data_IF_529007691180
#
_entry.id   IF_529007691180
#
_cell.length_a   1.000
_cell.length_b   1.000
_cell.length_c   1.000
_cell.angle_alpha   90.00
_cell.angle_beta   90.00
_cell.angle_gamma   90.00
#
_symmetry.space_group_name_H-M   'P 1'
#
loop_
_entity.id
_entity.type
_entity.pdbx_description
1 polymer ?
#
# COMPACT_ATOMS: atom_id res chain seq x y z
N UNK A 1 43.54 -37.11 4.71
CA UNK A 1 43.41 -36.03 4.90
C UNK A 1 41.90 -35.44 3.80
N UNK A 2 41.93 -36.23 3.01
CA UNK A 2 40.58 -36.24 1.77
C UNK A 2 39.10 -36.24 2.13
N UNK A 3 38.98 -36.73 2.92
CA UNK A 3 37.58 -37.17 3.41
C UNK A 3 37.35 -36.65 4.64
N UNK A 4 38.00 -36.01 5.27
CA UNK A 4 37.91 -34.89 6.26
C UNK A 4 37.59 -33.36 5.35
N UNK A 5 37.85 -33.09 4.59
CA UNK A 5 37.47 -31.83 3.72
C UNK A 5 36.10 -32.00 2.91
N UNK A 6 35.86 -33.12 2.66
CA UNK A 6 34.71 -33.54 2.03
C UNK A 6 33.14 -33.60 3.38
N UNK A 7 33.44 -34.19 4.64
CA UNK A 7 32.71 -33.62 5.51
C UNK A 7 32.79 -32.42 6.01
N UNK A 8 33.78 -31.43 5.89
CA UNK A 8 33.63 -29.68 6.54
C UNK A 8 32.85 -29.37 5.12
N UNK A 9 33.24 -29.50 3.74
CA UNK A 9 32.34 -29.35 3.12
C UNK A 9 30.70 -29.12 3.03
N UNK A 10 30.27 -30.90 3.45
CA UNK A 10 29.62 -31.03 3.32
C UNK A 10 28.72 -30.25 4.71
N UNK A 11 29.01 -29.83 5.87
CA UNK A 11 28.44 -29.15 7.06
C UNK A 11 28.46 -27.88 6.89
N UNK A 12 29.17 -27.59 5.88
CA UNK A 12 29.29 -25.96 5.47
C UNK A 12 27.76 -25.78 4.36
N UNK A 13 27.67 -27.04 3.80
CA UNK A 13 26.79 -26.64 3.06
C UNK A 13 25.22 -27.04 3.39
N UNK A 14 24.96 -27.91 4.34
CA UNK A 14 24.13 -28.04 5.34
C UNK A 14 23.89 -26.93 6.40
N UNK A 15 24.85 -26.15 6.68
CA UNK A 15 24.53 -24.60 7.42
C UNK A 15 24.37 -23.23 6.68
N UNK A 16 24.31 -23.53 5.30
CA UNK A 16 23.89 -22.63 4.39
C UNK A 16 22.75 -23.05 4.18
N UNK A 17 22.28 -24.24 3.51
CA UNK A 17 20.79 -24.67 3.47
C UNK A 17 20.03 -24.44 5.08
N UNK A 18 20.50 -24.57 6.13
CA UNK A 18 19.66 -24.31 7.34
C UNK A 18 19.58 -22.69 7.19
N UNK A 19 20.48 -21.98 6.68
CA UNK A 19 20.34 -20.02 6.96
C UNK A 19 19.21 -19.37 5.60
N UNK A 20 19.42 -20.55 4.31
CA UNK A 20 18.06 -20.23 3.19
C UNK A 20 16.73 -20.78 3.90
N UNK A 21 16.50 -21.79 4.92
CA UNK A 21 15.30 -21.69 5.19
C UNK A 21 14.45 -21.59 6.67
N UNK A 22 16.06 -20.71 6.87
CA UNK A 22 15.26 -19.51 8.38
C UNK A 22 14.53 -17.81 7.82
N UNK A 23 15.30 -17.47 6.31
CA UNK A 23 14.44 -16.31 5.74
C UNK A 23 13.28 -16.67 4.91
N UNK A 24 12.86 -18.13 4.93
CA UNK A 24 11.41 -18.58 4.27
C UNK A 24 10.42 -18.41 4.94
N UNK A 25 9.80 -17.27 4.56
CA UNK A 25 8.11 -16.75 4.94
C UNK A 25 7.96 -16.77 7.02
N UNK A 26 8.21 -15.48 7.08
CA UNK A 26 7.09 -14.81 7.66
C UNK A 26 6.21 -14.57 6.85
N UNK A 27 4.96 -15.37 6.52
CA UNK A 27 3.72 -15.16 5.92
C UNK A 27 3.61 -13.91 5.39
N UNK A 28 3.76 -13.10 4.23
CA UNK A 28 2.85 -11.98 3.82
C UNK A 28 1.71 -12.30 4.33
N UNK A 29 1.07 -11.68 5.55
CA UNK A 29 -0.15 -11.81 5.89
C UNK A 29 -0.90 -10.96 4.27
N UNK A 30 -1.12 -12.03 3.63
CA UNK A 30 -2.41 -11.23 2.62
C UNK A 30 -3.89 -10.44 3.43
N UNK A 31 -2.96 -9.13 3.21
CA UNK A 31 -3.89 -8.31 3.85
C UNK A 31 -4.34 -7.80 2.59
N UNK A 32 -4.26 -8.59 1.54
CA UNK A 32 -5.16 -8.12 0.36
C UNK A 32 -6.45 -8.96 -0.17
N UNK A 33 -6.62 -10.18 0.67
CA UNK A 33 -7.24 -11.47 0.35
C UNK A 33 -8.98 -11.15 1.15
N UNK A 34 -9.01 -11.05 2.13
CA UNK A 34 -10.22 -10.72 3.42
C UNK A 34 -10.45 -10.29 4.40
N UNK A 35 -9.98 -9.11 4.54
CA UNK A 35 -10.52 -8.47 5.66
C UNK A 35 -10.74 -6.51 5.15
N UNK A 36 -10.29 -6.31 4.49
CA UNK A 36 -10.75 -4.97 3.33
C UNK A 36 -12.39 -4.81 2.88
N UNK A 37 -13.16 -5.89 2.67
CA UNK A 37 -14.02 -5.41 1.96
C UNK A 37 -14.65 -4.30 1.70
N UNK A 38 -14.95 -3.21 1.20
CA UNK A 38 -15.86 -2.67 1.42
C UNK A 38 -17.08 -3.30 1.94
N UNK A 39 -17.69 -2.20 3.02
CA UNK A 39 -18.90 -2.47 3.52
C UNK A 39 -20.19 -3.28 2.82
N UNK A 40 -20.81 -3.86 2.71
CA UNK A 40 -22.14 -3.98 2.22
C UNK A 40 -22.80 -2.82 1.47
N UNK A 41 -23.03 -2.87 0.60
CA UNK A 41 -23.97 -1.82 0.28
C UNK A 41 -24.65 -1.11 0.60
N UNK A 42 -25.39 -0.01 1.34
CA UNK A 42 -26.09 0.20 2.46
C UNK A 42 -28.02 -0.62 1.94
N UNK A 43 -28.13 -1.51 2.74
CA UNK A 43 -29.88 -1.61 2.38
C UNK A 43 -30.55 -0.44 1.76
N UNK A 44 -31.06 -0.65 0.62
CA UNK A 44 -32.17 0.27 0.19
C UNK A 44 -33.14 1.18 1.00
N UNK A 45 -32.84 1.93 1.75
CA UNK A 45 -33.77 2.48 2.27
C UNK A 45 -34.75 3.50 1.39
N UNK A 46 -35.42 3.13 1.31
CA UNK A 46 -36.92 3.61 0.25
C UNK A 46 -37.51 4.72 0.90
N UNK A 47 -36.74 5.92 1.80
CA UNK A 47 -37.33 6.92 2.24
C UNK A 47 -36.58 8.41 1.58
N UNK A 48 -37.63 8.93 0.75
CA UNK A 48 -37.50 10.13 0.07
C UNK A 48 -36.51 10.98 0.96
N UNK A 49 -35.74 11.10 1.62
CA UNK A 49 -34.90 11.92 2.38
C UNK A 49 -34.54 12.90 1.51
N UNK A 50 -34.70 14.23 1.32
CA UNK A 50 -33.94 15.19 0.47
C UNK A 50 -32.30 15.01 0.65
N UNK A 51 -32.12 14.51 -0.21
CA UNK A 51 -30.32 14.60 -0.94
C UNK A 51 -29.31 15.63 -0.07
N UNK A 52 -28.51 15.38 1.30
CA UNK A 52 -28.02 16.97 1.90
C UNK A 52 -27.10 17.70 1.02
N UNK A 53 -27.09 19.24 0.82
CA UNK A 53 -26.39 19.40 0.19
C UNK A 53 -24.84 19.14 0.26
N UNK A 54 -24.19 19.05 -0.76
CA UNK A 54 -22.39 18.95 -0.39
C UNK A 54 -22.44 20.42 0.34
N UNK A 55 -21.10 20.28 1.31
CA UNK A 55 -20.69 21.12 2.11
C UNK A 55 -18.53 21.16 2.17
N UNK A 56 -18.41 22.38 2.39
CA UNK A 56 -16.89 21.98 2.68
C UNK A 56 -16.75 20.83 3.85
N UNK A 57 -15.61 20.39 3.48
CA UNK A 57 -14.70 19.45 4.72
C UNK A 57 -12.85 19.73 4.53
N UNK A 58 -12.34 19.61 5.79
CA UNK A 58 -11.24 19.73 5.78
C UNK A 58 -10.89 18.38 5.91
N UNK A 59 -9.85 18.39 5.45
CA UNK A 59 -8.30 17.34 4.78
C UNK A 59 -7.76 17.46 6.14
N UNK A 60 -7.67 16.59 6.74
CA UNK A 60 -6.58 15.91 7.85
C UNK A 60 -5.90 14.82 8.03
N UNK A 61 -4.77 14.58 8.08
CA UNK A 61 -4.00 13.65 8.24
C UNK A 61 -3.37 13.84 10.00
N UNK A 62 -4.62 12.69 10.98
CA UNK A 62 -4.41 12.68 12.24
C UNK A 62 -3.16 12.13 12.57
N UNK A 63 -1.86 12.25 13.13
CA UNK A 63 -0.98 11.48 13.97
C UNK A 63 -1.59 10.78 14.78
N UNK A 64 -1.55 9.16 15.02
CA UNK A 64 -1.44 8.23 16.06
C UNK A 64 -0.23 7.88 16.46
N UNK A 65 -0.07 8.17 17.37
CA UNK A 65 1.35 6.88 17.73
C UNK A 65 0.81 6.37 19.36
N UNK A 66 1.91 5.04 19.26
CA UNK A 66 1.02 3.73 20.14
C UNK A 66 2.66 3.43 20.77
N UNK A 67 2.48 3.20 21.91
CA UNK A 67 3.94 2.48 22.16
C UNK A 67 3.39 1.05 23.47
N UNK A 68 4.38 -0.01 23.13
CA UNK A 68 4.06 -0.81 23.78
C UNK A 68 5.01 -1.50 24.41
N UNK A 69 5.40 -1.87 25.57
CA UNK A 69 6.11 -2.01 26.43
C UNK A 69 5.93 -4.02 27.14
N UNK A 70 7.50 -4.24 28.10
CA UNK A 70 7.66 -5.10 29.10
C UNK A 70 7.07 -4.96 30.05
N UNK A 71 6.86 -5.64 30.96
CA UNK A 71 7.40 -5.39 31.96
C UNK A 71 7.93 -5.22 33.31
N UNK A 72 9.19 -4.89 32.39
CA UNK A 72 9.87 -4.26 33.17
C UNK A 72 10.91 -3.14 32.37
N UNK A 73 9.44 -2.13 31.69
CA UNK A 73 9.50 -1.06 30.86
C UNK A 73 10.37 -0.85 29.78
N UNK A 74 10.73 -2.12 28.77
CA UNK A 74 11.31 -2.39 27.94
C UNK A 74 10.64 -1.74 26.72
N UNK A 75 10.74 -1.00 26.40
CA UNK A 75 10.10 -0.74 25.00
C UNK A 75 10.39 -1.98 23.87
N UNK A 76 8.92 -2.71 23.32
CA UNK A 76 9.53 -3.78 22.53
C UNK A 76 8.54 -3.43 21.19
N UNK A 77 7.54 -2.45 21.32
CA UNK A 77 7.01 -2.13 19.76
C UNK A 77 6.60 -0.64 19.63
N UNK A 78 6.47 0.02 19.07
CA UNK A 78 5.86 1.35 18.42
C UNK A 78 5.01 1.56 17.17
N UNK A 79 4.32 2.12 16.58
CA UNK A 79 3.03 2.18 15.61
C UNK A 79 3.06 3.89 15.76
N UNK A 80 3.12 4.26 14.47
CA UNK A 80 2.93 5.79 13.92
C UNK A 80 2.34 5.59 12.42
N UNK A 81 0.67 6.22 12.68
CA UNK A 81 0.00 6.12 11.72
C UNK A 81 -0.24 7.74 11.53
N UNK A 82 -0.50 7.71 10.34
CA UNK A 82 -1.00 9.39 9.35
C UNK A 82 -2.37 8.54 9.11
N UNK A 83 -3.72 9.16 9.69
CA UNK A 83 -4.60 8.69 9.33
C UNK A 83 -5.76 9.93 8.61
N UNK A 84 -6.45 9.45 7.26
CA UNK A 84 -7.03 10.61 6.60
C UNK A 84 -8.33 10.98 7.26
N UNK A 85 -8.67 11.86 7.31
CA UNK A 85 -9.74 12.83 8.25
C UNK A 85 -10.60 13.52 7.40
N UNK A 86 -11.92 13.68 7.08
CA UNK A 86 -12.89 14.65 7.05
C UNK A 86 -12.85 15.40 8.04
N UNK A 87 -12.82 16.32 8.29
CA UNK A 87 -13.71 17.45 9.59
C UNK A 87 -14.48 18.08 8.48
N UNK A 88 -15.28 18.74 9.88
CA UNK A 88 -16.29 20.23 9.37
C UNK A 88 -15.12 21.54 8.76
N UNK A 89 -15.48 22.08 8.15
CA UNK A 89 -14.28 23.08 7.85
C UNK A 89 -14.04 23.93 8.99
N UNK A 90 -12.46 24.04 9.07
CA UNK A 90 -11.73 24.85 9.75
C UNK A 90 -10.41 25.48 9.56
N UNK A 91 -10.53 25.17 8.24
CA UNK A 91 -9.23 25.78 7.17
C UNK A 91 -8.33 24.83 6.65
N UNK A 92 -7.33 25.28 5.28
CA UNK A 92 -6.27 24.33 5.16
C UNK A 92 -7.05 23.69 3.80
N UNK A 93 -6.35 22.53 3.35
CA UNK A 93 -7.07 21.79 1.87
C UNK A 93 -8.32 21.17 2.56
N UNK A 94 -9.69 21.69 1.62
CA UNK A 94 -10.94 21.54 1.27
C UNK A 94 -11.17 20.34 0.11
N UNK A 95 -12.44 19.92 0.56
CA UNK A 95 -12.86 19.01 -0.10
C UNK A 95 -14.61 19.40 0.01
N UNK A 96 -15.58 18.89 -0.89
CA UNK A 96 -16.78 19.50 -1.12
C UNK A 96 -17.58 18.38 -1.63
N UNK A 97 -18.31 17.98 -0.23
CA UNK A 97 -18.84 16.42 -0.53
C UNK A 97 -19.96 16.67 0.65
N UNK A 98 -21.12 15.28 0.32
CA UNK A 98 -22.38 15.49 1.31
C UNK A 98 -21.87 15.26 2.75
N UNK A 99 -22.51 15.11 3.63
CA UNK A 99 -22.03 14.76 4.93
C UNK A 99 -22.09 13.13 4.70
N UNK A 100 -22.92 12.50 3.95
CA UNK A 100 -23.20 10.99 3.62
C UNK A 100 -22.00 10.63 3.20
N UNK A 101 -21.08 11.01 1.89
CA UNK A 101 -19.55 10.88 1.54
C UNK A 101 -19.00 10.96 2.41
N UNK A 102 -18.92 12.15 3.29
CA UNK A 102 -17.58 12.23 4.31
C UNK A 102 -17.23 11.43 5.00
N UNK A 103 -19.15 10.50 5.69
CA UNK A 103 -19.26 9.65 6.98
C UNK A 103 -18.63 8.40 6.48
N UNK A 104 -19.13 8.29 4.91
CA UNK A 104 -18.27 6.85 4.55
C UNK A 104 -16.81 6.99 4.37
N UNK A 105 -16.33 8.04 3.64
CA UNK A 105 -14.95 7.65 3.62
C UNK A 105 -14.61 7.73 5.13
N UNK A 106 -14.68 8.46 6.10
CA UNK A 106 -14.45 8.63 7.33
C UNK A 106 -14.28 7.56 8.06
N UNK A 107 -15.47 6.28 7.71
CA UNK A 107 -15.73 5.34 8.26
C UNK A 107 -14.72 4.22 7.54
N UNK A 108 -14.75 4.31 6.30
CA UNK A 108 -13.34 3.64 5.92
C UNK A 108 -11.91 3.42 6.66
N UNK A 109 -11.40 5.13 7.07
CA UNK A 109 -10.38 5.07 7.26
C UNK A 109 -10.13 4.86 9.02
N UNK A 110 -11.17 4.83 9.61
CA UNK A 110 -11.69 4.35 10.66
C UNK A 110 -11.29 2.63 11.18
N UNK A 111 -11.95 2.23 10.34
CA UNK A 111 -11.95 0.62 10.10
C UNK A 111 -10.39 0.30 9.63
N UNK A 112 -9.92 1.17 9.04
CA UNK A 112 -8.05 0.64 8.22
C UNK A 112 -7.44 1.48 9.83
N UNK A 113 -7.81 2.37 10.56
CA UNK A 113 -6.99 2.56 11.70
C UNK A 113 -7.22 1.35 12.82
N UNK A 114 -7.97 0.70 13.05
CA UNK A 114 -8.23 -0.23 13.92
C UNK A 114 -7.40 -1.40 13.44
N UNK A 115 -7.20 -1.41 12.68
CA UNK A 115 -6.61 -2.90 11.71
C UNK A 115 -5.25 -2.41 11.81
N UNK A 116 -4.92 -1.75 11.54
CA UNK A 116 -3.41 -0.84 12.00
C UNK A 116 -3.15 -1.34 13.37
N UNK A 117 -4.17 -0.78 14.42
CA UNK A 117 -3.81 -1.13 15.85
C UNK A 117 -3.35 -2.46 16.37
N UNK A 118 -4.93 -3.09 14.94
CA UNK A 118 -4.22 -4.87 15.80
C UNK A 118 -3.25 -5.06 15.53
N UNK A 119 -2.89 -4.82 14.16
CA UNK A 119 -1.50 -5.53 13.55
C UNK A 119 -0.54 -4.86 14.47
N UNK A 120 -0.34 -3.76 15.01
CA UNK A 120 0.59 -3.57 15.80
C UNK A 120 0.88 -4.20 17.30
N UNK A 121 -0.84 -4.84 17.66
CA UNK A 121 -0.56 -5.77 18.62
C UNK A 121 0.13 -7.30 18.07
N UNK A 122 0.03 -7.67 17.04
CA UNK A 122 0.42 -8.92 16.51
C UNK A 122 1.66 -8.54 16.68
N UNK A 123 2.63 -7.53 16.44
CA UNK A 123 3.79 -7.41 16.41
C UNK A 123 4.63 -7.10 17.40
N UNK A 124 3.39 -6.53 18.05
CA UNK A 124 4.23 -6.49 20.05
C UNK A 124 4.34 -7.91 20.66
N UNK A 125 3.36 -8.78 20.31
CA UNK A 125 3.64 -9.90 20.56
C UNK A 125 4.89 -11.26 19.72
N UNK A 126 4.87 -10.68 18.64
CA UNK A 126 6.05 -11.54 17.95
C UNK A 126 7.36 -10.55 19.36
N UNK A 127 7.39 -9.34 19.49
CA UNK A 127 8.73 -8.58 20.02
C UNK A 127 8.41 -8.91 21.72
N UNK A 128 7.90 -9.32 22.03
CA UNK A 128 7.41 -10.04 23.70
C UNK A 128 7.54 -11.33 23.38
N UNK A 129 7.65 -12.37 22.85
CA UNK A 129 8.16 -13.95 22.31
C UNK A 129 9.87 -13.39 22.02
N UNK A 130 9.78 -13.01 21.04
CA UNK A 130 11.60 -12.61 20.91
C UNK A 130 12.19 -12.28 21.79
N UNK A 131 11.60 -11.04 22.82
CA UNK A 131 12.88 -10.67 23.84
C UNK A 131 12.58 -11.78 24.85
N UNK A 132 11.25 -12.67 25.34
CA UNK A 132 11.64 -13.30 26.01
C UNK A 132 12.11 -14.59 26.01
N UNK A 133 12.38 -15.14 24.60
CA UNK A 133 13.52 -16.36 24.21
C UNK A 133 14.96 -16.00 24.94
N UNK A 134 15.16 -14.46 24.48
CA UNK A 134 16.32 -14.14 25.18
C UNK A 134 16.98 -13.70 26.82
N UNK A 135 15.92 -13.48 27.27
CA UNK A 135 15.27 -13.59 28.70
C UNK A 135 16.11 -11.68 28.75
N UNK A 136 15.55 -11.05 27.40
CA UNK A 136 16.23 -9.82 27.92
C UNK A 136 17.70 -9.48 26.82
N UNK A 137 18.63 -10.45 27.07
CA UNK A 137 19.96 -10.43 26.98
C UNK A 137 20.36 -9.99 25.67
N UNK A 138 19.77 -9.91 24.76
CA UNK A 138 20.62 -10.03 23.60
C UNK A 138 20.02 -7.73 23.46
N UNK A 139 21.45 -7.60 23.38
CA UNK A 139 22.24 -6.22 23.53
C UNK A 139 21.37 -5.31 22.16
N UNK A 140 20.49 -6.18 21.33
CA UNK A 140 19.43 -5.20 20.18
C UNK A 140 18.29 -4.77 20.86
N UNK A 141 17.83 -4.94 21.60
CA UNK A 141 16.98 -4.51 22.57
C UNK A 141 16.98 -3.36 23.24
N UNK A 142 18.68 -2.82 23.59
CA UNK A 142 19.19 -1.38 23.57
C UNK A 142 19.24 -0.45 22.64
N UNK A 143 19.62 -0.81 21.71
CA UNK A 143 19.24 -0.11 20.12
C UNK A 143 17.58 0.43 19.72
N UNK A 144 17.53 1.66 19.69
CA UNK A 144 15.96 2.29 19.24
C UNK A 144 15.83 1.11 18.08
N UNK A 145 16.71 1.51 16.63
CA UNK A 145 16.57 1.07 15.62
C UNK A 145 15.71 -0.77 15.44
N UNK A 146 16.25 -1.45 16.54
CA UNK A 146 15.74 -2.83 16.38
C UNK A 146 14.56 -2.97 17.36
N UNK A 147 14.32 -2.01 17.73
CA UNK A 147 12.88 -2.31 18.56
C UNK A 147 11.59 -2.54 17.51
N UNK A 148 10.36 -3.14 17.19
CA UNK A 148 9.69 -3.46 16.46
C UNK A 148 8.90 -2.35 16.41
N UNK A 149 8.46 -1.94 14.77
CA UNK A 149 7.89 -1.12 14.58
C UNK A 149 6.73 -1.38 13.17
N UNK A 150 5.75 0.00 13.30
CA UNK A 150 4.78 -0.26 12.57
C UNK A 150 4.49 0.83 12.09
N UNK A 151 4.92 1.69 10.96
CA UNK A 151 4.67 2.51 10.49
C UNK A 151 3.73 3.21 9.41
N UNK A 152 3.04 4.22 8.94
CA UNK A 152 2.33 4.76 7.64
C UNK A 152 2.42 6.01 7.81
N UNK A 153 2.37 6.19 6.39
CA UNK A 153 3.04 7.70 5.88
C UNK A 153 1.86 7.57 5.09
N UNK A 154 0.82 8.81 4.94
CA UNK A 154 -0.33 9.35 4.32
C UNK A 154 -0.05 10.17 3.18
N UNK A 155 -0.66 9.78 1.64
CA UNK A 155 -0.72 11.02 0.64
C UNK A 155 -1.93 11.33 0.03
N UNK A 156 -2.22 12.24 -0.51
CA UNK A 156 -3.40 11.67 -0.86
C UNK A 156 -4.02 13.03 -2.36
N UNK A 157 -4.53 12.86 -3.27
CA UNK A 157 -4.76 13.48 -4.28
C UNK A 157 -6.30 13.68 -4.20
N UNK A 158 -6.81 15.05 -5.10
CA UNK A 158 -8.04 15.41 -4.84
C UNK A 158 -8.66 15.45 -6.38
N UNK A 159 -9.09 15.10 -6.79
CA UNK A 159 -9.22 15.21 -8.17
C UNK A 159 -10.83 15.73 -8.71
N UNK A 160 -11.47 15.90 -9.83
CA UNK A 160 -12.84 16.45 -9.82
C UNK A 160 -13.42 16.37 -9.01
N UNK A 161 -13.83 14.40 -9.14
CA UNK A 161 -15.05 13.94 -8.43
C UNK A 161 -13.85 12.70 -8.10
N UNK A 162 -13.09 12.51 -7.76
CA UNK A 162 -12.57 11.09 -7.04
C UNK A 162 -11.04 11.57 -6.28
N UNK A 163 -11.46 10.93 -4.98
CA UNK A 163 -10.02 11.00 -3.94
C UNK A 163 -9.59 10.50 -4.03
N UNK A 164 -8.23 9.99 -4.12
CA UNK A 164 -7.37 9.24 -4.14
C UNK A 164 -6.37 9.06 -2.99
N UNK A 165 -6.15 8.22 -2.03
CA UNK A 165 -5.39 8.38 -0.67
C UNK A 165 -4.21 7.13 -0.66
N UNK A 166 -3.29 7.43 -0.52
CA UNK A 166 -2.23 6.97 -1.33
C UNK A 166 -1.35 6.20 0.78
N UNK A 167 -1.01 4.94 0.88
CA UNK A 167 -0.30 4.97 2.06
C UNK A 167 0.52 3.94 2.24
N UNK A 168 1.77 4.49 2.55
CA UNK A 168 3.32 3.85 2.57
C UNK A 168 3.76 3.35 4.13
N UNK A 169 3.52 1.61 4.26
CA UNK A 169 3.93 0.99 4.76
C UNK A 169 5.18 0.92 5.22
N UNK A 170 6.02 0.63 6.34
CA UNK A 170 7.29 0.61 6.93
C UNK A 170 7.18 0.02 7.89
N UNK A 171 6.79 -1.43 7.79
CA UNK A 171 7.32 -2.16 9.48
C UNK A 171 8.56 -3.34 9.50
N UNK A 172 9.31 -3.51 10.44
CA UNK A 172 9.99 -4.12 11.45
C UNK A 172 9.58 -5.26 12.33
N UNK A 173 9.93 -6.17 12.34
CA UNK A 173 9.63 -7.48 13.21
C UNK A 173 10.63 -7.99 13.48
N UNK A 174 12.03 -7.88 13.44
CA UNK A 174 13.24 -8.02 13.33
C UNK A 174 13.73 -8.47 12.15
N UNK A 175 14.93 -9.03 11.82
CA UNK A 175 15.86 -9.31 10.68
C UNK A 175 16.35 -8.03 9.99
N UNK A 176 17.01 -7.91 8.86
CA UNK A 176 18.59 -7.05 8.45
C UNK A 176 17.43 -6.02 7.90
N UNK A 177 16.30 -6.05 7.45
CA UNK A 177 15.52 -4.49 7.23
C UNK A 177 13.93 -4.52 7.52
N UNK A 178 13.53 -3.78 7.50
CA UNK A 178 12.45 -3.30 7.26
C UNK A 178 11.56 -4.21 6.04
N UNK A 179 10.36 -4.63 6.56
CA UNK A 179 9.68 -4.54 4.80
C UNK A 179 8.71 -3.24 4.55
N UNK A 180 8.48 -2.83 3.14
CA UNK A 180 7.65 -1.54 2.76
C UNK A 180 7.06 -2.16 1.78
N UNK A 181 5.65 -1.33 1.84
CA UNK A 181 4.47 -1.61 0.80
C UNK A 181 4.05 0.10 0.85
N UNK A 182 3.41 0.28 -0.44
CA UNK A 182 2.43 0.71 -0.81
C UNK A 182 1.09 0.76 -0.92
N UNK A 183 -0.24 0.98 -0.62
CA UNK A 183 -1.58 0.93 -1.20
C UNK A 183 -2.29 1.97 -1.15
N UNK A 184 -3.10 1.81 -2.24
CA UNK A 184 -4.09 3.26 -2.46
C UNK A 184 -5.40 2.57 -2.35
N UNK A 185 -6.45 3.76 -2.06
CA UNK A 185 -7.75 3.80 -2.18
C UNK A 185 -8.43 5.14 -2.93
N UNK A 186 -9.32 4.34 -3.75
CA UNK A 186 -9.91 5.77 -4.33
C UNK A 186 -11.34 5.47 -4.07
N UNK A 187 -11.79 7.16 -3.98
CA UNK A 187 -13.20 7.07 -3.52
C UNK A 187 -13.71 8.19 -4.56
N UNK A 188 -15.10 7.51 -5.18
CA UNK A 188 -15.84 8.40 -5.27
C UNK A 188 -17.10 9.87 -4.56
N UNK A 189 -16.48 10.72 -4.97
CA UNK A 189 -16.80 11.75 -4.14
C UNK A 189 -18.17 11.83 -4.28
N UNK A 190 -19.00 11.52 -5.27
CA UNK A 190 -20.50 11.64 -5.56
C UNK A 190 -21.18 10.93 -4.34
N UNK A 191 -20.70 9.97 -3.89
CA UNK A 191 -21.26 8.76 -3.11
C UNK A 191 -20.55 8.13 -1.82
N UNK A 192 -18.98 8.12 -1.77
CA UNK A 192 -17.94 7.89 -0.65
C UNK A 192 -17.73 6.43 -0.64
N UNK A 193 -18.22 5.79 -2.20
CA UNK A 193 -17.76 4.64 -1.83
C UNK A 193 -16.19 3.84 -2.72
N UNK A 194 -15.12 3.17 -1.99
CA UNK A 194 -14.36 2.64 -2.57
C UNK A 194 -14.09 2.49 -4.10
N UNK A 195 -13.10 2.44 -5.07
CA UNK A 195 -13.77 1.96 -6.41
C UNK A 195 -12.31 1.36 -6.60
N UNK A 196 -12.54 0.42 -7.52
CA UNK A 196 -11.91 -0.62 -8.14
C UNK A 196 -11.54 -0.02 -9.25
N UNK A 197 -10.23 -0.54 -10.30
CA UNK A 197 -10.10 0.40 -11.51
C UNK A 197 -10.88 0.06 -12.47
N UNK A 198 -11.39 -1.56 -12.11
CA UNK A 198 -13.09 -2.10 -12.99
C UNK A 198 -14.26 -1.55 -12.68
N UNK A 199 -14.33 -0.85 -12.25
CA UNK A 199 -15.36 0.46 -11.74
C UNK A 199 -15.17 1.89 -13.12
N UNK A 200 -14.09 1.67 -13.60
CA UNK A 200 -13.65 2.83 -14.46
C UNK A 200 -13.56 2.21 -15.81
N UNK A 201 -13.12 1.16 -16.16
CA UNK A 201 -13.69 0.58 -17.84
C UNK A 201 -14.64 -0.55 -18.04
N UNK A 202 -14.70 -0.68 -18.83
CA UNK A 202 -15.53 -2.02 -19.67
C UNK A 202 -14.45 -2.76 -20.07
N UNK A 203 -13.56 -2.50 -20.94
CA UNK A 203 -12.00 -3.35 -21.44
C UNK A 203 -11.06 -3.29 -20.69
N UNK A 204 -10.98 -4.09 -19.96
CA UNK A 204 -10.19 -4.43 -18.47
C UNK A 204 -8.86 -4.89 -19.34
N UNK A 205 -9.17 -6.14 -20.47
CA UNK A 205 -8.14 -6.93 -20.69
C UNK A 205 -7.06 -5.99 -21.95
N UNK A 206 -8.25 -5.03 -22.83
CA UNK A 206 -7.28 -4.44 -23.88
C UNK A 206 -6.78 -2.70 -22.95
N UNK A 207 -7.41 -2.66 -21.89
CA UNK A 207 -6.73 -1.81 -20.54
C UNK A 207 -5.33 -2.38 -20.10
N UNK A 208 -5.48 -3.25 -19.67
CA UNK A 208 -4.54 -4.51 -19.34
C UNK A 208 -2.87 -4.37 -19.88
N UNK A 209 -3.22 -4.76 -21.48
CA UNK A 209 -2.64 -5.10 -22.56
C UNK A 209 -1.90 -3.54 -22.67
N UNK A 210 -2.16 -2.64 -22.76
CA UNK A 210 -1.90 -1.03 -23.09
C UNK A 210 -0.79 -0.40 -21.88
N UNK A 211 -1.53 -1.19 -20.84
CA UNK A 211 -0.10 -0.60 -20.05
C UNK A 211 0.88 -1.13 -19.45
N UNK A 212 0.60 -2.41 -19.51
CA UNK A 212 1.72 -4.22 -19.46
C UNK A 212 2.45 -3.53 -20.31
N UNK A 213 2.13 -3.11 -22.10
CA UNK A 213 3.45 -2.32 -22.80
C UNK A 213 4.34 -1.11 -22.42
N UNK A 214 3.59 -0.49 -21.62
CA UNK A 214 3.57 1.09 -21.03
C UNK A 214 4.90 0.75 -20.27
N UNK A 215 4.56 -0.06 -19.06
CA UNK A 215 5.29 -0.76 -17.74
C UNK A 215 6.46 -1.04 -18.76
N UNK A 216 6.81 -1.36 -19.08
CA UNK A 216 7.69 -2.78 -19.43
C UNK A 216 8.84 -1.51 -20.30
N UNK A 217 8.07 -1.07 -20.92
CA UNK A 217 9.13 -0.02 -21.72
C UNK A 217 9.92 1.18 -20.70
N UNK A 218 8.84 1.42 -19.64
CA UNK A 218 9.27 2.38 -18.58
C UNK A 218 11.06 1.17 -17.14
N UNK A 219 10.19 0.10 -17.19
CA UNK A 219 11.38 -0.65 -16.32
C UNK A 219 12.35 -0.59 -17.35
N UNK A 220 12.69 -0.87 -18.64
CA UNK A 220 13.95 -0.85 -19.33
C UNK A 220 14.59 0.68 -19.25
N UNK A 221 13.85 1.60 -18.71
CA UNK A 221 14.59 2.86 -18.84
C UNK A 221 14.86 3.07 -17.60
N UNK A 222 14.32 2.53 -16.46
CA UNK A 222 14.29 2.69 -14.67
C UNK A 222 15.69 3.00 -14.33
N UNK A 223 16.08 3.68 -13.20
CA UNK A 223 17.25 3.90 -12.56
C UNK A 223 17.67 2.15 -12.08
N UNK A 224 16.60 1.63 -11.65
CA UNK A 224 16.81 0.28 -11.14
C UNK A 224 17.05 -0.94 -12.71
N UNK A 225 16.85 -0.41 -13.43
CA UNK A 225 17.54 -1.64 -15.07
C UNK A 225 18.92 -0.71 -15.02
N UNK A 226 19.32 0.36 -14.80
CA UNK A 226 20.69 0.87 -14.88
C UNK A 226 21.57 0.28 -13.92
N UNK A 227 21.24 0.31 -12.60
CA UNK A 227 22.19 -0.09 -11.54
C UNK A 227 22.22 -1.80 -11.55
N UNK A 228 21.13 -2.60 -11.79
CA UNK A 228 20.85 -3.87 -11.51
C UNK A 228 21.05 -4.57 -12.96
N UNK A 229 20.82 -4.33 -13.99
CA UNK A 229 20.40 -4.90 -15.41
C UNK A 229 19.31 -6.01 -15.46
N UNK A 230 18.98 -6.56 -16.58
CA UNK A 230 17.80 -7.18 -16.90
C UNK A 230 18.28 -8.77 -15.43
N UNK A 231 19.16 -8.77 -15.52
CA UNK A 231 20.01 -9.99 -14.79
C UNK A 231 19.34 -9.30 -12.96
N UNK A 232 19.53 -8.64 -12.78
CA UNK A 232 18.87 -8.31 -11.48
C UNK A 232 17.31 -8.02 -11.28
N UNK A 233 16.71 -8.06 -12.05
CA UNK A 233 15.12 -8.45 -11.73
C UNK A 233 14.51 -9.40 -11.48
N UNK A 234 13.33 -10.31 -11.04
CA UNK A 234 12.88 -11.41 -10.88
C UNK A 234 12.86 -12.16 -12.33
N UNK A 235 12.82 -13.14 -12.44
CA UNK A 235 12.78 -13.92 -13.64
C UNK A 235 11.49 -14.21 -14.37
N UNK A 236 10.37 -13.70 -13.89
CA UNK A 236 9.03 -13.19 -13.80
C UNK A 236 8.32 -11.98 -13.94
N UNK A 237 9.58 -10.78 -13.64
CA UNK A 237 8.87 -9.77 -13.58
C UNK A 237 8.17 -9.12 -14.83
N UNK A 238 8.26 -10.23 -16.29
CA UNK A 238 7.40 -9.29 -17.28
C UNK A 238 6.11 -9.66 -16.83
N UNK A 239 5.94 -10.86 -16.39
CA UNK A 239 4.38 -11.27 -15.89
C UNK A 239 4.08 -11.14 -15.04
N UNK A 240 4.41 -10.19 -14.09
CA UNK A 240 4.01 -9.51 -12.55
C UNK A 240 3.56 -8.26 -13.27
N UNK A 241 4.18 -7.68 -14.29
CA UNK A 241 3.89 -6.19 -15.40
C UNK A 241 2.57 -6.32 -15.80
N UNK A 242 2.10 -7.31 -16.20
CA UNK A 242 0.99 -7.80 -16.72
C UNK A 242 -0.50 -7.59 -15.81
N UNK A 243 0.10 -8.15 -14.61
CA UNK A 243 -0.66 -8.30 -13.21
C UNK A 243 -0.94 -7.33 -12.58
N UNK A 244 -0.62 -5.43 -13.21
CA UNK A 244 -0.21 -4.45 -12.67
C UNK A 244 -1.26 -4.10 -11.85
N UNK A 245 -2.51 -4.74 -12.61
CA UNK A 245 -4.43 -4.37 -11.70
C UNK A 245 -4.23 -4.78 -10.15
N UNK A 246 -3.46 -5.30 -10.03
CA UNK A 246 -4.12 -5.87 -8.76
C UNK A 246 -2.46 -5.47 -7.53
N UNK A 247 -2.01 -4.30 -8.07
CA UNK A 247 -1.06 -3.64 -7.69
C UNK A 247 -1.29 -2.03 -6.96
N UNK A 248 -0.53 -1.54 -5.92
CA UNK A 248 -0.99 -0.32 -6.03
C UNK A 248 -1.32 0.47 -7.43
N UNK A 249 -2.37 1.64 -7.25
CA UNK A 249 -2.65 2.32 -8.36
C UNK A 249 -2.46 3.77 -7.36
N UNK A 250 -1.95 4.71 -7.99
CA UNK A 250 -2.17 6.24 -7.41
C UNK A 250 -2.10 6.93 -8.04
N UNK A 251 -3.80 7.78 -8.28
CA UNK A 251 -4.36 8.74 -9.16
C UNK A 251 -4.04 10.36 -8.90
N UNK A 252 -3.62 10.85 -10.12
CA UNK A 252 -3.10 11.98 -10.15
C UNK A 252 -3.32 12.93 -11.27
N UNK A 253 -2.82 13.67 -11.68
CA UNK A 253 -3.38 15.08 -12.27
C UNK A 253 -3.64 14.52 -13.63
N UNK A 254 -2.40 14.06 -14.43
CA UNK A 254 -1.88 13.52 -15.48
C UNK A 254 -1.53 11.94 -15.81
N UNK A 255 -2.18 11.13 -14.48
CA UNK A 255 -2.30 9.88 -15.13
C UNK A 255 -2.54 8.84 -14.01
N UNK A 256 -2.04 7.85 -14.21
CA UNK A 256 -1.81 6.79 -12.87
C UNK A 256 -0.88 6.18 -12.29
N UNK A 257 -0.28 6.05 -11.26
CA UNK A 257 1.13 5.69 -10.55
C UNK A 257 1.03 4.11 -10.54
N UNK A 258 1.84 3.66 -11.37
CA UNK A 258 1.54 1.85 -10.86
C UNK A 258 2.86 2.09 -9.99
N UNK A 259 2.65 0.92 -8.86
CA UNK A 259 3.50 1.14 -7.61
C UNK A 259 4.04 -0.03 -7.19
N UNK A 260 4.95 -1.05 -7.76
CA UNK A 260 5.73 -2.20 -7.16
C UNK A 260 6.08 -2.49 -5.87
N UNK A 261 6.04 -2.64 -4.56
CA UNK A 261 6.67 -2.92 -3.88
C UNK A 261 7.82 -3.51 -3.97
N UNK A 262 9.00 -3.35 -2.86
CA UNK A 262 10.22 -4.34 -2.57
C UNK A 262 9.55 -5.73 -2.88
N UNK A 263 10.90 -6.56 -3.52
CA UNK A 263 10.53 -7.85 -4.08
C UNK A 263 9.69 -7.94 -4.93
N UNK A 264 8.93 -7.61 -5.77
CA UNK A 264 7.56 -7.47 -6.46
C UNK A 264 8.21 -7.94 -7.78
N UNK A 265 9.26 -7.14 -8.36
CA UNK A 265 9.49 -7.13 -9.87
C UNK A 265 11.35 -7.10 -9.32
N UNK A 266 11.71 -6.82 -8.45
CA UNK A 266 13.08 -6.39 -7.98
C UNK A 266 13.62 -6.86 -6.75
N UNK A 267 15.10 -7.15 -6.29
CA UNK A 267 15.40 -7.34 -5.09
C UNK A 267 15.36 -5.97 -4.25
N UNK A 268 15.60 -6.09 -2.75
CA UNK A 268 14.76 -5.17 -1.95
C UNK A 268 15.87 -3.84 -1.85
N UNK A 269 17.07 -4.04 -2.39
CA UNK A 269 18.30 -2.94 -2.72
C UNK A 269 17.48 -2.25 -4.01
N UNK A 270 17.10 -3.16 -5.47
CA UNK A 270 16.46 -1.73 -6.10
C UNK A 270 15.15 -0.80 -5.53
N UNK A 271 14.64 -0.97 -4.06
CA UNK A 271 13.38 -0.26 -3.64
C UNK A 271 11.90 -0.32 -4.33
N UNK A 272 11.29 0.38 -4.25
CA UNK A 272 9.90 0.48 -4.84
C UNK A 272 9.80 1.03 -6.25
N UNK A 273 9.90 0.33 -6.54
CA UNK A 273 9.53 0.56 -8.25
C UNK A 273 8.07 1.15 -8.98
N UNK A 274 7.97 2.55 -9.37
CA UNK A 274 6.82 3.18 -9.42
C UNK A 274 7.32 3.76 -10.89
N UNK A 275 5.58 3.60 -11.87
CA UNK A 275 5.87 3.83 -12.92
C UNK A 275 4.52 4.84 -13.45
N UNK A 276 4.42 5.99 -13.90
CA UNK A 276 3.39 6.56 -14.19
C UNK A 276 3.00 6.32 -16.14
N UNK A 277 1.33 6.27 -15.63
CA UNK A 277 0.85 6.04 -17.06
C UNK A 277 -0.28 6.82 -17.45
N UNK A 278 0.16 7.88 -18.49
CA UNK A 278 -0.58 8.80 -18.68
C UNK A 278 -2.15 8.59 -19.01
N UNK A 279 -2.92 9.92 -18.70
CA UNK A 279 -4.32 9.46 -19.53
C UNK A 279 -4.83 9.16 -20.75
N UNK A 280 -3.53 10.12 -21.08
CA UNK A 280 -3.65 9.79 -22.85
C UNK A 280 -3.34 8.43 -23.26
N UNK A 281 -2.82 7.88 -22.62
CA UNK A 281 -3.35 6.44 -23.08
C UNK A 281 -3.86 5.24 -22.45
N UNK A 282 -4.47 5.65 -21.46
CA UNK A 282 -5.46 5.33 -20.45
C UNK A 282 -7.46 6.05 -20.81
N UNK A 283 -7.65 6.80 -21.40
CA UNK A 283 -8.75 7.48 -22.21
C UNK A 283 -9.76 6.45 -23.21
N UNK A 284 -8.87 5.79 -24.04
CA UNK A 284 -9.55 4.78 -25.09
C UNK A 284 -10.59 3.83 -24.03
N UNK A 285 -10.09 3.33 -23.04
CA UNK A 285 -10.59 2.28 -22.43
C UNK A 285 -11.48 2.44 -20.97
N UNK A 286 -11.19 3.84 -20.47
CA UNK A 286 -12.22 4.39 -19.78
C UNK A 286 -13.94 4.32 -19.81
N UNK A 287 -14.41 3.72 -19.36
CA UNK A 287 -15.99 4.14 -19.27
C UNK A 287 -16.74 5.38 -19.48
N UNK A 288 -17.70 5.63 -19.40
CA UNK A 288 -18.33 6.69 -18.92
C UNK A 288 -18.13 7.61 -17.47
N UNK A 289 -18.34 6.18 -16.61
CA UNK A 289 -18.23 6.75 -15.37
C UNK A 289 -16.38 7.44 -15.05
N UNK A 290 -15.53 6.84 -15.60
CA UNK A 290 -14.27 6.62 -15.83
C UNK A 290 -14.39 8.02 -15.83
N UNK A 291 -14.75 8.65 -17.13
CA UNK A 291 -14.00 9.44 -17.66
C UNK A 291 -14.55 10.76 -16.56
N UNK A 292 -15.82 10.51 -16.55
CA UNK A 292 -16.48 11.97 -15.42
C UNK A 292 -15.97 12.09 -14.24
N UNK A 293 -15.11 10.74 -13.53
CA UNK A 293 -14.66 10.64 -12.40
C UNK A 293 -13.30 11.73 -12.12
N UNK A 294 -12.75 11.62 -13.58
CA UNK A 294 -11.35 11.92 -13.46
C UNK A 294 -11.44 13.16 -14.56
N UNK A 295 -12.59 13.62 -14.46
CA UNK A 295 -12.96 14.76 -15.51
C UNK A 295 -11.78 14.95 -17.23
N UNK A 296 -12.07 13.76 -17.27
CA UNK A 296 -11.38 13.41 -18.89
C UNK A 296 -12.55 13.81 -19.84
N UNK A 297 -13.77 13.74 -19.66
CA UNK A 297 -15.02 13.89 -20.27
C UNK A 297 -15.38 15.04 -21.03
N UNK A 298 -14.21 16.33 -20.97
CA UNK A 298 -14.81 17.85 -20.92
C UNK A 298 -13.65 18.25 -21.91
N UNK A 299 -12.50 17.82 -21.95
CA UNK A 299 -11.37 18.00 -22.84
C UNK A 299 -11.52 17.93 -24.39
N UNK A 300 -12.78 17.78 -25.26
CA UNK A 300 -12.48 18.19 -26.17
C UNK A 300 -13.56 18.86 -26.83
N UNK A 301 -13.79 20.10 -25.81
CA UNK A 301 -14.46 21.56 -26.50
C UNK A 301 -13.41 22.95 -26.55
N UNK A 302 -12.45 22.70 -26.21
CA UNK A 302 -11.63 23.34 -26.43
C UNK A 302 -10.48 23.60 -27.51
N UNK A 303 -10.77 23.53 -28.89
CA UNK A 303 -10.07 23.38 -29.80
C UNK A 303 -11.14 23.52 -30.83
#
# INVERSE_FOLDING_TARGET
MKKLYVLLLAAMLLTLAACLTACSAVPMLSLADDKLQPPDSPAKDTGEKANPLPQEWSIRLEQVNKENYAEDDRLLAKGSYQVFQLEPEDGGNTLTVTTQTADSINRYFEQWRKSQLQFLADVTEMARTSYAGTNGADPRWEQPEYVYSDTVTTDYWVGPRLLCVSMYYSSYSGGAHPNSWRLAVSFDLNNGQALQITDLTDDADGMRAAVAESLLYQVKRSDAWTQIGEEGFFEDYQDTLQTWMDQCLIFEDSGITVAFSPYTIAPYAAGEQSFQVPYSLLKPYFNERGLRLLGLDQAENNN
#
